data_IF_389263733521
#
_entry.id   IF_389263733521
#
_cell.length_a   1.000
_cell.length_b   1.000
_cell.length_c   1.000
_cell.angle_alpha   90.00
_cell.angle_beta   90.00
_cell.angle_gamma   90.00
#
_symmetry.space_group_name_H-M   'P 1'
#
loop_
_entity.id
_entity.type
_entity.pdbx_description
1 polymer ?
#
# COMPACT_ATOMS: atom_id res chain seq x y z
N UNK A 1 -4.18 9.33 -41.23
CA UNK A 1 -5.66 9.38 -41.32
C UNK A 1 -5.95 8.34 -41.00
N UNK A 2 -5.75 7.50 -40.11
CA UNK A 2 -6.38 5.97 -39.72
C UNK A 2 -6.63 5.99 -38.15
N UNK A 3 -6.55 6.54 -37.83
CA UNK A 3 -6.25 6.49 -35.62
C UNK A 3 -7.41 6.07 -35.44
N UNK A 4 -8.63 6.01 -35.67
CA UNK A 4 -10.11 5.73 -35.58
C UNK A 4 -10.15 4.26 -35.48
N UNK A 5 -9.19 2.92 -36.16
CA UNK A 5 -10.10 1.87 -36.29
C UNK A 5 -8.25 1.20 -35.29
N UNK A 6 -7.60 1.79 -35.09
CA UNK A 6 -6.57 1.18 -34.02
C UNK A 6 -6.73 0.61 -33.03
N UNK A 7 -8.34 0.98 -32.11
CA UNK A 7 -8.80 -0.03 -30.79
C UNK A 7 -8.75 -1.25 -31.77
N UNK A 8 -9.31 -1.57 -33.28
CA UNK A 8 -10.05 -2.77 -33.95
C UNK A 8 -8.77 -3.38 -34.11
N UNK A 9 -7.67 -2.76 -34.74
CA UNK A 9 -7.01 -3.62 -35.27
C UNK A 9 -6.07 -4.82 -34.24
N UNK A 10 -5.61 -5.94 -35.14
CA UNK A 10 -4.78 -6.85 -34.90
C UNK A 10 -3.05 -5.58 -34.59
N UNK A 11 -2.84 -6.07 -32.88
CA UNK A 11 -1.83 -5.41 -32.75
C UNK A 11 -0.26 -5.42 -33.72
N UNK A 12 0.05 -6.12 -34.96
CA UNK A 12 0.58 -5.54 -35.86
C UNK A 12 0.19 -4.35 -37.35
N UNK A 13 -1.60 -4.22 -36.74
CA UNK A 13 -1.30 -3.22 -37.67
C UNK A 13 -1.96 -2.04 -37.25
N UNK A 14 -1.18 -1.94 -35.60
CA UNK A 14 -1.47 -0.48 -35.62
C UNK A 14 -0.70 0.35 -35.93
N UNK A 15 -0.79 1.38 -36.04
CA UNK A 15 -0.11 2.83 -36.86
C UNK A 15 0.61 3.78 -35.57
N UNK A 16 0.22 3.07 -34.92
CA UNK A 16 1.23 4.04 -32.96
C UNK A 16 1.21 3.15 -32.10
N UNK A 17 2.45 3.15 -31.59
CA UNK A 17 3.22 2.22 -30.72
C UNK A 17 2.94 2.11 -29.26
N UNK A 18 2.27 1.14 -28.96
CA UNK A 18 2.00 0.71 -27.28
C UNK A 18 2.18 2.14 -26.37
N UNK A 19 1.17 2.48 -25.54
CA UNK A 19 0.80 3.44 -24.71
C UNK A 19 0.89 2.47 -23.07
N UNK A 20 1.82 2.72 -22.37
CA UNK A 20 1.53 2.15 -20.91
C UNK A 20 1.85 3.47 -19.85
N UNK A 21 0.39 3.49 -19.62
CA UNK A 21 0.40 4.60 -18.06
C UNK A 21 1.13 4.03 -16.78
N UNK A 22 2.16 4.74 -16.12
CA UNK A 22 3.20 3.98 -15.22
C UNK A 22 2.85 4.94 -14.17
N UNK A 23 2.18 4.45 -12.69
CA UNK A 23 1.97 4.68 -11.43
C UNK A 23 3.05 4.43 -10.53
N UNK A 24 2.73 5.02 -9.50
CA UNK A 24 4.16 4.51 -7.93
C UNK A 24 3.44 5.10 -6.89
N UNK A 25 3.29 3.92 -6.34
CA UNK A 25 2.67 3.55 -5.43
C UNK A 25 3.86 2.98 -4.24
N UNK A 26 3.96 4.22 -3.30
CA UNK A 26 5.16 4.43 -2.50
C UNK A 26 5.28 5.11 -0.96
N UNK A 27 5.61 4.01 0.21
CA UNK A 27 5.32 4.54 1.27
C UNK A 27 4.44 3.80 2.04
N UNK A 28 4.60 3.94 3.05
CA UNK A 28 3.38 3.30 4.66
C UNK A 28 1.70 3.53 3.73
N UNK A 29 1.26 2.71 3.79
CA UNK A 29 -0.02 2.62 3.54
C UNK A 29 -1.34 3.25 4.51
N UNK A 30 -1.62 4.34 4.58
CA UNK A 30 -2.63 4.93 5.06
C UNK A 30 -1.93 6.49 5.22
N UNK A 31 -2.48 7.25 6.87
CA UNK A 31 -1.95 8.15 7.54
C UNK A 31 -0.77 8.88 6.77
N UNK A 32 -0.86 9.72 6.07
CA UNK A 32 0.83 10.66 6.23
C UNK A 32 1.13 11.50 7.45
N UNK A 33 2.74 11.80 7.48
CA UNK A 33 2.77 12.81 8.82
C UNK A 33 2.86 14.41 8.52
N UNK A 34 2.92 15.13 9.28
CA UNK A 34 3.01 16.56 8.43
C UNK A 34 4.19 16.69 7.53
N UNK A 35 5.32 15.42 7.51
CA UNK A 35 6.04 16.07 6.45
C UNK A 35 6.22 15.37 5.30
N UNK A 36 5.48 14.37 5.11
CA UNK A 36 5.04 13.25 3.92
C UNK A 36 3.77 13.05 3.75
N UNK A 37 3.25 12.88 2.95
CA UNK A 37 2.03 12.01 2.88
C UNK A 37 2.01 10.88 2.27
N UNK A 38 0.88 10.25 2.87
CA UNK A 38 0.53 8.90 3.65
C UNK A 38 0.55 8.45 1.87
N UNK A 39 0.15 7.08 2.21
CA UNK A 39 -0.40 6.17 0.46
C UNK A 39 -1.80 5.74 1.46
N UNK A 40 -2.87 6.63 0.32
CA UNK A 40 -4.19 6.51 1.16
C UNK A 40 -4.56 7.14 -0.39
N UNK A 41 -6.42 6.13 -0.86
CA UNK A 41 -7.02 6.39 -1.59
C UNK A 41 -7.35 8.04 -2.01
N UNK A 42 -7.49 9.03 -0.87
CA UNK A 42 -7.59 9.92 -1.54
C UNK A 42 -6.25 10.88 -1.99
N UNK A 43 -5.10 10.65 -1.52
CA UNK A 43 -3.97 10.95 -2.28
C UNK A 43 -3.56 10.45 -3.58
N UNK A 44 -4.06 9.00 -3.64
CA UNK A 44 -3.60 8.00 -5.33
C UNK A 44 -4.62 8.68 -6.20
N UNK A 45 -6.02 8.71 -5.88
CA UNK A 45 -7.14 8.65 -6.59
C UNK A 45 -7.28 9.28 -8.09
N UNK A 46 -6.42 10.77 -8.36
CA UNK A 46 -6.23 11.28 -9.60
C UNK A 46 -5.13 10.54 -9.92
N UNK A 47 -4.59 10.13 -9.63
CA UNK A 47 -3.00 9.48 -10.35
C UNK A 47 -3.54 8.13 -10.98
N UNK A 48 -5.08 7.63 -10.72
CA UNK A 48 -4.97 6.36 -10.73
C UNK A 48 -6.46 6.69 -12.19
N UNK A 49 -6.90 7.84 -11.62
CA UNK A 49 -7.85 8.24 -12.90
C UNK A 49 -7.21 8.49 -13.84
N UNK A 50 -6.33 9.44 -13.98
CA UNK A 50 -5.41 10.19 -15.00
C UNK A 50 -4.93 8.93 -16.00
N UNK A 51 -4.29 7.67 -14.74
CA UNK A 51 -3.69 6.67 -15.81
C UNK A 51 -4.86 6.33 -16.78
N UNK A 52 -5.92 5.74 -16.74
CA UNK A 52 -7.13 5.16 -17.13
C UNK A 52 -7.90 5.74 -17.86
N UNK A 53 -8.08 7.15 -17.30
CA UNK A 53 -8.65 7.77 -18.48
C UNK A 53 -7.39 8.37 -19.97
N UNK A 54 -6.54 7.86 -19.92
CA UNK A 54 -5.80 8.22 -20.39
C UNK A 54 -5.92 7.47 -22.22
N UNK A 55 -6.16 8.80 -22.98
CA UNK A 55 -6.42 8.48 -24.42
C UNK A 55 -5.50 7.25 -25.43
N UNK A 56 -5.64 6.29 -25.43
CA UNK A 56 -5.25 5.22 -26.10
C UNK A 56 -4.04 4.35 -25.56
N UNK A 57 -4.77 4.96 -24.05
CA UNK A 57 -3.72 3.75 -23.05
C UNK A 57 -3.67 2.05 -23.13
N UNK A 58 -3.11 1.13 -23.65
CA UNK A 58 -3.18 -0.26 -23.67
C UNK A 58 -2.59 -1.26 -22.32
N UNK A 59 -2.05 -0.69 -21.42
CA UNK A 59 -2.07 -1.26 -19.78
C UNK A 59 -1.84 0.16 -19.27
N UNK A 60 -2.16 -0.64 -17.71
CA UNK A 60 -1.45 0.78 -16.51
C UNK A 60 -0.68 -0.31 -15.82
N UNK A 61 0.68 0.74 -15.86
CA UNK A 61 1.76 -0.50 -14.80
C UNK A 61 1.72 -0.22 -13.48
N UNK A 62 1.59 -0.20 -12.63
CA UNK A 62 1.81 -0.24 -11.10
C UNK A 62 3.07 -0.57 -10.37
N UNK A 63 3.81 -0.13 -10.07
CA UNK A 63 4.93 0.19 -8.86
C UNK A 63 4.40 0.23 -7.66
N UNK A 64 4.93 -0.57 -6.70
CA UNK A 64 4.59 -0.99 -5.65
C UNK A 64 5.81 -1.04 -4.78
N UNK A 65 6.00 0.12 -3.75
CA UNK A 65 7.18 -0.01 -3.16
C UNK A 65 6.79 0.47 -1.48
N UNK A 66 6.51 -0.62 -1.10
CA UNK A 66 5.38 -0.57 0.52
C UNK A 66 5.62 -1.62 1.75
N UNK A 67 6.19 -1.38 2.56
CA UNK A 67 6.36 -2.15 3.50
C UNK A 67 5.00 -2.74 4.22
N UNK A 68 3.63 -2.36 3.65
CA UNK A 68 2.03 -2.29 4.06
C UNK A 68 1.67 -1.06 5.05
N UNK A 69 0.86 -0.98 5.88
CA UNK A 69 0.00 -0.41 7.12
C UNK A 69 -1.13 -0.41 6.78
N UNK A 70 -2.03 0.76 6.98
CA UNK A 70 -3.50 0.22 6.82
C UNK A 70 -4.70 -0.92 5.87
N UNK A 71 -4.86 -2.03 6.85
CA UNK A 71 -5.99 -2.98 5.62
C UNK A 71 -7.05 -2.57 4.83
N UNK A 72 -7.56 -1.46 5.73
CA UNK A 72 -8.57 -0.95 5.02
C UNK A 72 -8.20 0.32 3.52
N UNK A 73 -7.15 1.13 3.99
CA UNK A 73 -6.75 1.63 2.71
C UNK A 73 -6.06 0.83 1.84
N UNK A 74 -5.62 -0.38 1.95
CA UNK A 74 -4.80 -1.30 0.60
C UNK A 74 -6.12 -2.05 0.30
N UNK A 75 -7.74 -2.16 0.71
CA UNK A 75 -8.52 -2.15 0.47
C UNK A 75 -9.00 -1.39 -0.38
N UNK A 76 -9.54 0.04 -0.15
CA UNK A 76 -9.74 0.60 -0.75
C UNK A 76 -8.94 1.08 -2.41
N UNK A 77 -7.73 1.38 -2.14
CA UNK A 77 -6.39 1.77 -3.16
C UNK A 77 -6.95 0.40 -4.27
N UNK A 78 -6.79 -1.02 -3.61
CA UNK A 78 -7.15 -1.84 -4.49
C UNK A 78 -8.22 -2.10 -5.53
N UNK A 79 -9.68 -2.26 -4.64
CA UNK A 79 -11.06 -1.96 -5.03
C UNK A 79 -11.15 -0.58 -6.59
N UNK A 80 -10.29 0.55 -5.69
CA UNK A 80 -10.02 1.56 -7.27
C UNK A 80 -9.55 0.91 -8.36
N UNK A 81 -8.41 0.54 -8.15
CA UNK A 81 -7.70 0.07 -9.31
C UNK A 81 -8.57 -0.83 -10.11
N UNK A 82 -9.14 -2.14 -9.37
CA UNK A 82 -10.20 -3.06 -10.28
C UNK A 82 -10.96 -2.39 -10.75
N UNK A 83 -12.14 -1.32 -9.97
CA UNK A 83 -13.12 -0.29 -10.68
C UNK A 83 -13.08 0.24 -11.98
N UNK A 84 -11.53 0.85 -12.27
CA UNK A 84 -10.99 1.48 -13.11
C UNK A 84 -10.85 0.67 -14.44
N UNK A 85 -9.80 -0.34 -13.98
CA UNK A 85 -9.48 -1.61 -15.07
C UNK A 85 -10.78 -1.91 -15.50
N UNK A 86 -12.00 -2.15 -14.92
CA UNK A 86 -12.73 -2.91 -15.19
C UNK A 86 -13.76 -1.88 -16.22
N UNK A 87 -13.91 -0.81 -15.39
CA UNK A 87 -14.81 0.27 -16.27
C UNK A 87 -14.30 0.92 -17.45
N UNK A 88 -12.47 0.79 -17.64
CA UNK A 88 -11.70 1.55 -19.08
C UNK A 88 -11.52 0.06 -19.97
N UNK A 89 -11.63 -1.39 -19.24
CA UNK A 89 -11.33 -2.46 -19.93
C UNK A 89 -10.31 -2.16 -20.26
N UNK A 90 -9.19 -1.86 -19.31
CA UNK A 90 -7.63 -1.60 -19.71
C UNK A 90 -7.04 -2.81 -18.47
N UNK A 91 -6.07 -3.47 -18.94
CA UNK A 91 -5.37 -4.74 -17.92
C UNK A 91 -4.30 -3.83 -17.16
N UNK A 92 -4.61 -4.27 -15.95
CA UNK A 92 -3.30 -4.26 -14.87
C UNK A 92 -2.21 -4.59 -14.73
N UNK A 93 -1.05 -4.26 -14.75
CA UNK A 93 0.27 -4.86 -14.25
C UNK A 93 0.86 -4.41 -13.08
N UNK A 94 1.26 -4.85 -12.28
CA UNK A 94 1.87 -4.68 -10.65
C UNK A 94 3.13 -5.20 -10.61
N UNK A 95 4.20 -4.33 -9.95
CA UNK A 95 5.37 -4.70 -10.20
C UNK A 95 6.09 -4.09 -8.20
N UNK A 96 6.19 -5.58 -7.78
CA UNK A 96 7.01 -4.85 -6.55
C UNK A 96 8.48 -4.01 -6.98
N UNK A 97 8.79 -3.15 -6.12
CA UNK A 97 10.45 -2.29 -6.47
C UNK A 97 10.74 -3.65 -5.12
N UNK A 98 11.54 -2.50 -3.88
CA UNK A 98 12.19 -2.86 -2.94
C UNK A 98 11.39 -3.77 -2.05
N UNK A 99 10.16 -3.50 -1.73
CA UNK A 99 8.99 -4.59 -0.87
C UNK A 99 7.97 -4.18 -1.29
N UNK A 100 7.09 -5.35 -1.56
CA UNK A 100 5.44 -5.20 -1.40
C UNK A 100 4.90 -5.84 -0.34
N UNK A 101 4.94 -6.31 0.49
CA UNK A 101 4.42 -7.03 2.67
C UNK A 101 3.69 -6.20 2.82
N UNK A 102 2.60 -7.26 3.82
CA UNK A 102 2.02 -6.83 4.11
C UNK A 102 0.34 -6.04 3.13
N UNK A 103 -0.08 -4.67 3.79
CA UNK A 103 -0.62 -3.90 2.82
C UNK A 103 0.02 -4.09 1.30
N UNK A 104 1.10 -3.88 1.08
CA UNK A 104 1.69 -3.66 -0.17
C UNK A 104 1.67 -4.81 -0.88
N UNK A 105 1.79 -6.14 -0.60
CA UNK A 105 1.42 -7.42 -1.43
C UNK A 105 -0.48 -7.22 -1.58
N UNK A 106 -1.33 -6.85 -0.83
CA UNK A 106 -2.31 -6.73 -0.75
C UNK A 106 -2.88 -5.63 -2.14
N UNK A 107 -1.54 -4.91 -2.68
CA UNK A 107 -1.79 -3.68 -3.42
C UNK A 107 -1.19 -4.56 -5.33
N UNK A 108 -0.24 -5.25 -4.53
CA UNK A 108 0.60 -6.38 -5.51
C UNK A 108 -0.82 -7.15 -5.90
N UNK A 109 -1.72 -7.92 -5.41
CA UNK A 109 -2.97 -8.52 -5.91
C UNK A 109 -3.94 -7.36 -6.87
N UNK A 110 -4.09 -6.04 -6.78
CA UNK A 110 -4.38 -6.07 -7.81
C UNK A 110 -4.01 -5.91 -9.34
N UNK A 111 -3.24 -5.94 -9.44
CA UNK A 111 -2.70 -6.45 -10.88
C UNK A 111 -3.32 -8.08 -11.28
N UNK A 112 -3.58 -7.72 -12.98
CA UNK A 112 -4.42 -8.92 -13.63
C UNK A 112 -2.92 -10.13 -13.73
N UNK A 113 -1.51 -9.75 -13.79
CA UNK A 113 -0.71 -10.34 -12.88
C UNK A 113 0.78 -9.27 -12.66
N UNK A 114 1.14 -10.17 -11.32
CA UNK A 114 1.91 -9.21 -10.48
C UNK A 114 3.19 -9.80 -10.87
N UNK A 115 4.48 -9.31 -10.42
CA UNK A 115 6.13 -9.25 -11.01
C UNK A 115 6.45 -8.66 -9.70
N UNK A 116 7.40 -9.31 -9.47
CA UNK A 116 9.34 -8.69 -8.71
C UNK A 116 10.23 -9.00 -9.48
N UNK A 117 11.39 -8.28 -8.94
CA UNK A 117 12.79 -8.30 -8.88
C UNK A 117 13.10 -9.46 -8.07
N UNK A 118 14.38 -10.28 -8.37
CA UNK A 118 14.32 -11.71 -7.62
C UNK A 118 14.79 -11.61 -5.89
N UNK A 119 15.08 -9.86 -5.97
CA UNK A 119 15.59 -9.85 -4.45
C UNK A 119 14.38 -9.04 -3.53
N UNK A 120 13.46 -8.72 -4.62
CA UNK A 120 12.52 -7.79 -4.03
C UNK A 120 11.77 -8.69 -2.25
N UNK A 121 11.39 -7.97 -1.24
CA UNK A 121 10.77 -8.33 -0.56
C UNK A 121 8.88 -8.77 -0.67
N UNK A 122 8.83 -10.27 -0.47
CA UNK A 122 7.24 -10.23 -1.12
C UNK A 122 6.67 -11.03 0.06
N UNK A 123 5.22 -11.30 -0.05
CA UNK A 123 4.48 -11.69 1.42
C UNK A 123 4.18 -10.74 2.52
N UNK A 124 4.74 -11.58 3.76
CA UNK A 124 3.89 -10.49 5.45
C UNK A 124 2.54 -10.74 4.99
N UNK A 125 1.95 -11.78 4.71
CA UNK A 125 -0.22 -11.71 4.63
C UNK A 125 0.07 -12.45 6.07
N UNK A 126 -0.76 -11.66 6.89
CA UNK A 126 -1.34 -11.40 8.25
C UNK A 126 -1.38 -10.23 8.61
N UNK A 127 -1.85 -10.16 10.16
CA UNK A 127 -2.05 -9.01 10.68
C UNK A 127 -1.14 -8.69 12.21
N UNK A 128 -1.32 -7.62 12.20
CA UNK A 128 -0.22 -7.35 13.27
C UNK A 128 -0.77 -6.02 14.06
N UNK A 129 -1.17 -5.72 15.57
CA UNK A 129 -1.80 -4.32 16.22
C UNK A 129 -0.43 -4.77 17.72
N UNK A 130 0.02 -3.46 17.45
CA UNK A 130 0.81 -3.36 18.67
C UNK A 130 1.02 -2.10 19.32
N UNK A 131 1.05 -2.40 20.56
CA UNK A 131 1.20 -1.37 21.82
C UNK A 131 2.17 -1.24 23.08
N UNK A 132 2.11 -0.44 23.39
CA UNK A 132 3.18 -0.36 24.92
C UNK A 132 2.70 -0.43 25.99
N UNK A 133 3.11 -1.17 27.18
CA UNK A 133 2.84 -1.16 28.67
C UNK A 133 3.21 -0.01 29.55
N UNK A 134 3.01 0.90 29.64
CA UNK A 134 3.67 1.51 30.51
C UNK A 134 2.95 2.21 32.03
N UNK A 135 2.02 1.09 32.89
CA UNK A 135 1.43 0.96 34.12
C UNK A 135 2.39 1.11 34.67
N UNK A 136 3.66 0.44 34.81
CA UNK A 136 4.64 0.47 35.76
C UNK A 136 6.12 1.36 35.64
N UNK A 137 5.70 2.03 35.03
CA UNK A 137 6.43 3.09 34.62
C UNK A 137 5.74 4.38 35.42
N UNK A 138 4.27 4.71 35.29
CA UNK A 138 3.81 5.59 35.60
C UNK A 138 3.53 5.28 37.40
N UNK A 139 3.55 4.04 37.84
CA UNK A 139 3.78 3.56 39.43
C UNK A 139 5.39 3.77 39.91
N UNK A 140 6.31 3.64 39.33
CA UNK A 140 7.74 4.26 39.64
C UNK A 140 7.69 5.55 39.97
N UNK A 141 7.08 6.38 39.18
CA UNK A 141 7.32 7.89 39.40
C UNK A 141 6.14 8.23 39.98
N UNK A 142 5.58 7.70 40.43
CA UNK A 142 4.38 7.95 41.35
C UNK A 142 2.95 8.79 40.72
N UNK A 143 2.72 8.58 39.31
CA UNK A 143 1.78 9.44 38.48
C UNK A 143 0.38 8.66 38.64
N UNK A 144 -0.46 9.29 38.73
CA UNK A 144 -2.15 9.24 39.19
C UNK A 144 -2.89 9.05 37.59
N UNK A 145 -3.15 8.08 37.23
CA UNK A 145 -3.68 8.21 35.85
C UNK A 145 -5.34 7.93 36.20
N UNK A 146 -6.04 9.21 35.76
CA UNK A 146 -7.55 9.32 36.34
C UNK A 146 -8.01 9.11 35.23
N UNK A 147 -8.86 8.57 34.79
CA UNK A 147 -9.87 8.22 33.50
C UNK A 147 -11.52 8.54 34.39
N UNK A 148 -12.41 8.93 33.49
CA UNK A 148 -13.31 8.78 33.61
C UNK A 148 -14.30 8.65 32.35
N UNK A 149 -15.61 7.57 32.32
CA UNK A 149 -15.94 7.29 31.23
C UNK A 149 -17.00 6.69 31.20
N UNK A 150 -17.60 7.32 30.18
CA UNK A 150 -19.25 6.85 29.74
C UNK A 150 -18.88 5.54 28.74
N UNK A 151 -20.13 4.81 29.41
CA UNK A 151 -19.89 2.86 28.41
C UNK A 151 -18.36 1.90 29.28
N UNK A 152 -19.02 1.01 29.77
CA UNK A 152 -18.27 -0.09 30.16
C UNK A 152 -17.07 -0.52 29.65
N UNK A 153 -16.99 -0.66 28.43
CA UNK A 153 -15.36 -0.95 27.66
C UNK A 153 -15.06 0.15 27.23
N UNK A 154 -14.62 1.39 26.81
CA UNK A 154 -14.83 2.95 26.74
C UNK A 154 -12.41 3.24 27.23
N UNK A 155 -12.31 2.31 28.23
CA UNK A 155 -10.71 2.63 28.65
C UNK A 155 -10.46 1.06 28.26
N UNK A 156 -10.92 0.63 27.10
CA UNK A 156 -9.73 -1.21 26.66
C UNK A 156 -8.98 -0.62 25.79
N UNK A 157 -7.40 -1.26 26.23
CA UNK A 157 -6.70 -1.06 25.84
C UNK A 157 -5.49 0.12 25.73
N UNK A 158 -6.07 0.37 27.29
CA UNK A 158 -4.81 1.46 28.04
C UNK A 158 -3.67 1.59 28.30
N UNK A 159 -2.88 1.67 27.84
CA UNK A 159 -1.16 1.80 27.64
C UNK A 159 -0.88 2.37 29.44
N UNK A 160 -1.21 2.67 29.91
CA UNK A 160 -1.27 2.86 31.72
C UNK A 160 -1.84 1.92 32.62
N UNK A 161 -2.57 1.00 32.48
CA UNK A 161 -3.30 0.32 32.75
C UNK A 161 -2.80 -1.17 32.84
N UNK A 162 -2.52 -2.49 34.01
CA UNK A 162 -2.50 -3.65 33.49
C UNK A 162 -3.65 -4.03 32.16
N UNK A 163 -2.70 -5.14 31.09
CA UNK A 163 -3.60 -5.61 30.11
C UNK A 163 -4.41 -6.73 30.56
N UNK A 164 -5.98 -6.88 30.28
CA UNK A 164 -6.98 -7.31 30.71
C UNK A 164 -7.11 -8.50 29.51
N UNK A 165 -7.11 -10.10 30.01
CA UNK A 165 -7.18 -11.27 29.16
C UNK A 165 -8.45 -10.76 28.12
N UNK A 166 -9.09 -10.58 28.60
CA UNK A 166 -11.04 -10.55 27.80
C UNK A 166 -10.43 -8.80 26.36
N UNK A 167 -9.54 -8.08 26.78
CA UNK A 167 -9.55 -6.87 26.00
C UNK A 167 -8.18 -7.91 24.96
N UNK A 168 -7.26 -8.45 25.20
CA UNK A 168 -6.30 -9.60 24.10
C UNK A 168 -7.30 -10.54 23.34
N UNK A 169 -8.24 -11.08 24.26
CA UNK A 169 -8.91 -12.12 23.88
C UNK A 169 -9.66 -11.01 22.53
N UNK A 170 -10.39 -9.86 22.68
CA UNK A 170 -11.43 -9.13 21.47
C UNK A 170 -10.14 -8.51 20.43
N UNK A 171 -9.09 -8.54 20.69
CA UNK A 171 -7.99 -7.76 20.01
C UNK A 171 -7.69 -8.96 19.11
N UNK A 172 -7.49 -10.20 19.67
CA UNK A 172 -7.29 -11.84 18.98
C UNK A 172 -8.45 -12.30 17.81
N UNK A 173 -9.45 -11.83 18.28
CA UNK A 173 -10.96 -12.26 17.35
C UNK A 173 -11.15 -11.35 16.00
N UNK A 174 -10.61 -9.74 16.31
CA UNK A 174 -10.66 -8.71 15.55
C UNK A 174 -9.61 -8.80 14.68
N UNK A 175 -8.47 -9.27 15.03
CA UNK A 175 -6.94 -9.00 14.07
C UNK A 175 -7.37 -10.58 13.36
N UNK A 176 -8.21 -11.79 13.39
CA UNK A 176 -8.49 -12.74 13.13
C UNK A 176 -9.30 -12.57 11.98
N UNK A 177 -10.49 -11.81 12.26
CA UNK A 177 -11.67 -11.66 11.15
C UNK A 177 -10.82 -10.62 10.23
N UNK A 178 -9.87 -9.17 10.09
CA UNK A 178 -9.31 -8.93 9.21
C UNK A 178 -7.90 -9.85 8.49
N UNK A 179 -7.70 -10.71 9.46
CA UNK A 179 -6.75 -11.67 8.66
C UNK A 179 -7.50 -12.94 7.05
N UNK A 180 -8.41 -13.00 8.17
CA UNK A 180 -9.64 -14.01 7.05
C UNK A 180 -10.02 -13.37 5.84
N UNK A 181 -10.01 -12.13 6.00
CA UNK A 181 -10.42 -11.22 4.98
C UNK A 181 -9.39 -10.78 4.00
N UNK A 182 -8.05 -11.09 4.33
CA UNK A 182 -7.13 -10.96 3.82
C UNK A 182 -6.90 -12.30 2.80
N UNK A 183 -7.06 -13.10 3.58
CA UNK A 183 -6.82 -14.70 2.77
C UNK A 183 -7.62 -14.70 1.67
N UNK A 184 -8.81 -14.55 1.99
CA UNK A 184 -9.87 -14.49 1.02
C UNK A 184 -9.98 -13.61 -0.22
N UNK A 185 -9.16 -12.28 0.16
CA UNK A 185 -8.14 -11.28 -0.96
C UNK A 185 -7.30 -12.04 -1.81
N UNK A 186 -6.52 -12.42 -0.85
CA UNK A 186 -5.38 -13.44 -2.01
C UNK A 186 -5.78 -14.60 -2.32
N UNK A 187 -6.82 -15.30 -2.22
CA UNK A 187 -7.57 -16.30 -2.37
C UNK A 187 -8.12 -16.09 -3.94
N UNK A 188 -8.96 -15.02 -3.53
CA UNK A 188 -9.48 -14.72 -5.09
C UNK A 188 -8.74 -14.31 -5.91
N UNK A 189 -8.03 -13.26 -5.76
CA UNK A 189 -6.90 -12.58 -6.73
C UNK A 189 -5.98 -13.57 -7.25
N UNK A 190 -5.41 -14.58 -7.04
CA UNK A 190 -4.61 -15.92 -7.03
C UNK A 190 -5.16 -17.05 -7.28
N UNK A 191 -6.58 -16.88 -7.55
CA UNK A 191 -7.14 -18.38 -8.11
C UNK A 191 -6.01 -19.15 -8.80
N UNK A 192 -6.22 -20.58 -8.65
CA UNK A 192 -5.48 -21.56 -10.00
C UNK A 192 -4.05 -21.30 -9.18
N UNK A 193 -3.25 -20.29 -8.84
CA UNK A 193 -1.91 -19.96 -8.97
C UNK A 193 -1.27 -19.99 -7.65
N UNK A 194 -1.63 -20.46 -6.40
CA UNK A 194 -1.21 -20.70 -5.46
C UNK A 194 -0.29 -21.99 -5.33
N UNK A 195 0.90 -21.74 -4.89
CA UNK A 195 1.54 -23.26 -5.05
C UNK A 195 2.16 -23.62 -3.71
N UNK A 196 2.30 -22.81 -2.41
CA UNK A 196 2.52 -23.73 -1.44
C UNK A 196 1.28 -23.72 -0.44
N UNK A 197 1.50 -24.03 0.18
CA UNK A 197 0.14 -24.21 1.42
C UNK A 197 -0.14 -23.57 2.35
N UNK A 198 -1.67 -23.08 2.77
CA UNK A 198 -1.77 -22.13 3.47
C UNK A 198 -1.44 -21.79 4.80
N UNK A 199 -0.60 -22.53 5.53
CA UNK A 199 0.21 -22.67 6.61
C UNK A 199 1.15 -21.66 6.68
N UNK A 200 1.91 -22.02 5.18
CA UNK A 200 3.27 -20.90 4.61
C UNK A 200 2.44 -19.91 4.26
N UNK A 201 1.56 -19.75 3.52
CA UNK A 201 1.50 -18.53 3.21
C UNK A 201 0.78 -17.47 3.96
N UNK A 202 0.15 -18.09 4.85
CA UNK A 202 -0.73 -16.53 5.58
C UNK A 202 -0.41 -16.91 7.39
N UNK A 203 1.11 -17.01 7.26
CA UNK A 203 1.62 -16.82 8.85
C UNK A 203 2.10 -15.35 9.11
N UNK A 204 2.38 -15.08 8.18
CA UNK A 204 3.10 -13.70 8.01
C UNK A 204 4.28 -13.71 7.78
N UNK A 205 5.19 -14.53 7.17
CA UNK A 205 6.42 -14.88 6.90
C UNK A 205 6.50 -13.58 5.60
N UNK A 206 8.00 -13.39 4.98
CA UNK A 206 8.03 -13.13 3.41
C UNK A 206 9.54 -13.76 3.34
N UNK A 207 9.18 -13.19 1.61
CA UNK A 207 10.05 -14.28 0.91
C UNK A 207 10.98 -13.15 0.15
N UNK A 208 11.90 -13.58 -0.36
CA UNK A 208 12.51 -12.92 -1.64
C UNK A 208 12.06 -13.52 -3.12
N UNK A 209 11.98 -12.59 -3.71
CA UNK A 209 10.84 -12.68 -4.98
C UNK A 209 10.99 -13.96 -5.81
N UNK A 210 12.15 -14.46 -5.48
CA UNK A 210 12.48 -15.98 -6.77
C UNK A 210 11.85 -16.82 -5.67
N UNK A 211 11.33 -16.99 -4.34
CA UNK A 211 10.88 -17.80 -3.16
C UNK A 211 9.61 -17.58 -3.47
N UNK A 212 8.87 -16.20 -3.35
CA UNK A 212 7.78 -16.00 -3.95
C UNK A 212 6.52 -16.11 -5.03
N UNK A 213 7.94 -16.33 -6.20
CA UNK A 213 7.43 -16.97 -7.41
C UNK A 213 7.33 -18.48 -7.18
N UNK A 214 8.02 -19.28 -6.29
CA UNK A 214 8.02 -20.51 -6.03
C UNK A 214 6.89 -20.90 -5.23
N UNK A 215 6.25 -20.06 -4.61
CA UNK A 215 5.10 -20.36 -3.44
C UNK A 215 3.75 -19.60 -4.34
N UNK A 216 3.82 -19.14 -5.76
CA UNK A 216 2.76 -18.79 -6.72
C UNK A 216 1.96 -17.04 -5.71
N UNK A 217 2.91 -16.97 -5.63
CA UNK A 217 2.75 -15.05 -4.72
C UNK A 217 2.73 -13.81 -5.95
N UNK A 218 3.57 -14.28 -7.10
CA UNK A 218 3.12 -13.66 -8.11
C UNK A 218 3.60 -14.49 -9.33
N UNK A 219 3.58 -13.79 -10.58
CA UNK A 219 3.14 -14.42 -11.65
C UNK A 219 5.45 -14.39 -12.60
N UNK A 220 5.88 -13.82 -12.36
CA UNK A 220 6.84 -13.75 -12.96
C UNK A 220 7.93 -12.56 -12.34
N UNK A 221 9.23 -12.93 -12.71
CA UNK A 221 10.76 -11.56 -12.11
C UNK A 221 10.86 -11.12 -13.51
N UNK A 222 10.99 -9.79 -12.96
CA UNK A 222 11.18 -8.96 -13.78
C UNK A 222 10.33 -7.30 -12.89
N UNK A 223 11.34 -6.46 -14.05
CA UNK A 223 10.98 -4.75 -13.81
C UNK A 223 9.94 -4.41 -14.65
N UNK A 224 9.07 -3.30 -14.86
CA UNK A 224 8.34 -2.83 -15.27
C UNK A 224 8.59 -2.13 -16.63
N UNK A 225 10.05 -2.32 -16.62
CA UNK A 225 10.40 -2.27 -18.45
C UNK A 225 10.67 -3.32 -19.12
N UNK A 226 11.26 -3.87 -18.89
CA UNK A 226 11.73 -5.50 -19.33
C UNK A 226 10.50 -6.41 -19.61
N UNK A 227 9.14 -6.12 -18.63
CA UNK A 227 7.92 -7.35 -18.59
C UNK A 227 7.40 -6.90 -19.67
N UNK A 228 6.95 -5.25 -19.88
CA UNK A 228 6.38 -4.50 -20.85
C UNK A 228 6.62 -4.40 -21.94
N UNK A 229 8.31 -4.23 -22.18
CA UNK A 229 8.70 -4.45 -23.49
C UNK A 229 8.45 -5.77 -24.09
N UNK A 230 8.56 -7.00 -23.34
CA UNK A 230 9.05 -8.22 -23.67
C UNK A 230 6.96 -8.56 -24.38
N UNK A 231 6.53 -7.94 -23.39
CA UNK A 231 4.42 -8.00 -23.66
C UNK A 231 3.68 -7.22 -24.56
N UNK A 232 4.66 -5.85 -25.07
CA UNK A 232 4.09 -5.15 -25.87
C UNK A 232 4.90 -4.46 -27.36
N UNK A 233 6.47 -5.22 -27.19
CA UNK A 233 6.80 -5.08 -27.85
C UNK A 233 8.20 -3.93 -27.70
N UNK A 234 9.32 -3.75 -28.47
CA UNK A 234 10.26 -3.10 -27.99
C UNK A 234 10.16 -1.31 -27.81
N UNK A 235 9.57 -0.66 -28.65
CA UNK A 235 8.67 0.35 -28.76
C UNK A 235 7.68 1.10 -28.23
N UNK A 236 7.52 0.44 -27.18
CA UNK A 236 6.66 0.54 -26.01
C UNK A 236 7.03 1.65 -25.62
N UNK A 237 5.69 2.96 -25.37
CA UNK A 237 5.88 4.02 -24.83
C UNK A 237 5.11 4.24 -23.42
N UNK A 238 6.50 4.76 -22.66
CA UNK A 238 5.91 4.52 -21.26
C UNK A 238 5.34 6.16 -20.82
N UNK A 239 4.33 6.77 -19.91
CA UNK A 239 4.10 8.05 -19.62
C UNK A 239 3.83 7.68 -18.48
N UNK A 240 4.71 8.81 -17.41
CA UNK A 240 3.99 8.69 -15.81
C UNK A 240 3.42 9.71 -15.73
N UNK A 241 2.21 8.70 -14.70
CA UNK A 241 1.41 9.96 -14.14
C UNK A 241 1.70 9.81 -12.45
N UNK A 242 2.24 11.19 -12.25
CA UNK A 242 2.32 11.64 -10.39
C UNK A 242 1.48 11.65 -9.90
N UNK A 243 1.31 11.57 -8.81
CA UNK A 243 0.51 11.99 -7.83
C UNK A 243 0.50 13.56 -7.77
N UNK A 244 -1.05 13.76 -7.42
CA UNK A 244 -1.31 15.55 -7.70
C UNK A 244 -0.15 15.77 -6.42
N UNK A 245 0.51 16.80 -6.25
CA UNK A 245 0.81 17.16 -5.03
C UNK A 245 0.15 18.52 -4.91
N UNK A 246 -0.60 18.63 -4.04
CA UNK A 246 -2.31 19.41 -4.03
C UNK A 246 -1.44 20.58 -4.15
N UNK A 247 -2.28 21.30 -4.79
CA UNK A 247 -1.69 22.73 -5.92
C UNK A 247 -1.72 23.55 -4.43
N UNK A 248 -2.54 23.18 -3.37
CA UNK A 248 -2.02 24.24 -2.31
C UNK A 248 -1.01 24.50 -1.75
N UNK A 249 -0.04 23.80 -2.04
CA UNK A 249 1.39 23.24 -1.34
C UNK A 249 2.35 24.11 -2.39
N UNK A 250 1.69 24.58 -3.49
CA UNK A 250 2.28 25.31 -4.62
C UNK A 250 2.10 26.73 -4.42
N UNK A 251 0.76 27.44 -4.10
CA UNK A 251 0.43 28.17 -3.71
C UNK A 251 0.85 28.90 -2.76
N UNK A 252 0.92 28.31 -1.49
CA UNK A 252 1.48 28.62 -0.13
C UNK A 252 2.52 28.54 0.15
N UNK A 253 3.31 27.81 -0.91
CA UNK A 253 4.69 27.00 -0.26
C UNK A 253 6.50 27.74 -0.40
N UNK A 254 6.12 29.16 -0.54
CA UNK A 254 7.00 30.00 -0.63
C UNK A 254 6.55 31.35 -0.26
N UNK A 255 6.11 31.53 0.92
CA UNK A 255 6.09 33.16 1.88
C UNK A 255 4.85 32.69 2.66
N UNK A 256 5.49 33.19 4.23
CA UNK A 256 5.08 33.84 5.57
C UNK A 256 4.31 32.17 6.11
N UNK A 257 4.71 32.33 7.38
CA UNK A 257 4.39 31.57 8.56
C UNK A 257 3.76 32.23 9.38
N UNK A 258 2.23 32.43 9.05
CA UNK A 258 1.30 32.86 9.78
C UNK A 258 0.28 32.21 10.31
N UNK A 259 0.33 31.52 11.01
CA UNK A 259 -0.55 30.90 12.29
C UNK A 259 0.14 30.29 13.33
N UNK A 260 1.36 30.76 13.85
CA UNK A 260 2.29 29.98 14.55
C UNK A 260 1.88 30.33 16.21
N UNK A 261 1.03 29.20 16.46
CA UNK A 261 0.91 29.85 17.80
C UNK A 261 1.80 29.31 18.55
N UNK A 262 3.12 30.36 19.14
CA UNK A 262 4.05 29.65 19.90
C UNK A 262 4.14 28.44 20.90
N UNK A 263 2.94 27.94 21.62
CA UNK A 263 2.71 26.66 22.17
C UNK A 263 2.54 25.76 21.70
N UNK A 264 2.17 25.28 19.91
CA UNK A 264 2.15 24.16 19.35
C UNK A 264 3.21 24.08 18.74
N UNK A 265 3.74 24.65 18.36
CA UNK A 265 5.30 24.39 17.75
C UNK A 265 6.31 23.04 18.06
N UNK A 266 6.31 22.76 19.41
CA UNK A 266 6.85 22.02 19.89
C UNK A 266 5.90 20.70 19.98
N UNK A 267 5.15 20.26 19.83
CA UNK A 267 4.13 19.22 19.98
C UNK A 267 3.67 18.57 18.60
N UNK A 268 3.65 19.77 17.50
CA UNK A 268 3.78 19.48 16.08
C UNK A 268 5.04 19.22 15.43
N UNK A 269 6.05 19.33 16.05
CA UNK A 269 7.16 19.15 15.12
C UNK A 269 7.90 17.38 16.07
N UNK A 270 7.34 17.33 17.58
CA UNK A 270 7.71 15.58 18.56
C UNK A 270 7.12 14.91 17.48
N UNK A 271 4.99 15.06 17.53
CA UNK A 271 4.05 14.51 16.77
C UNK A 271 4.78 13.82 15.22
N UNK A 272 5.09 14.78 14.56
CA UNK A 272 5.88 14.32 13.12
C UNK A 272 7.33 13.73 13.24
N UNK A 273 8.10 14.16 14.40
CA UNK A 273 8.74 12.66 14.23
C UNK A 273 8.84 11.59 15.19
N UNK A 274 7.86 11.19 15.91
CA UNK A 274 7.07 10.53 15.94
C UNK A 274 7.22 9.17 15.33
N UNK A 275 6.21 9.74 14.41
CA UNK A 275 5.53 9.25 12.43
C UNK A 275 7.00 8.98 11.98
N UNK A 276 7.55 9.53 11.97
CA UNK A 276 8.92 9.20 10.89
C UNK A 276 9.75 8.03 11.65
N UNK A 277 9.83 7.96 13.24
CA UNK A 277 10.58 6.72 13.73
C UNK A 277 9.79 5.87 12.95
N UNK A 278 8.35 5.58 13.50
CA UNK A 278 7.52 4.52 13.21
C UNK A 278 7.57 4.14 11.89
N UNK A 279 7.49 5.23 11.03
CA UNK A 279 7.50 4.61 9.24
C UNK A 279 9.30 4.20 9.07
N UNK A 280 9.99 4.65 9.97
CA UNK A 280 10.94 4.46 9.95
C UNK A 280 11.39 2.78 10.06
N UNK A 281 10.90 2.38 11.37
CA UNK A 281 10.80 1.10 12.09
C UNK A 281 9.82 0.06 11.34
N UNK A 282 8.97 0.49 10.15
CA UNK A 282 8.29 -0.70 9.66
C UNK A 282 9.00 -0.84 8.80
N UNK A 283 9.95 0.02 7.90
CA UNK A 283 11.10 -0.42 6.62
C UNK A 283 12.20 -0.61 7.15
N UNK A 284 12.82 -0.63 8.49
CA UNK A 284 13.72 -1.24 8.98
C UNK A 284 13.33 -2.97 9.51
N UNK A 285 12.51 -3.36 9.65
CA UNK A 285 11.67 -5.00 9.63
C UNK A 285 12.42 -5.52 8.59
N UNK A 286 12.16 -4.89 7.07
CA UNK A 286 12.87 -5.70 6.34
C UNK A 286 14.44 -5.15 6.12
N UNK A 287 14.96 -4.09 6.90
CA UNK A 287 16.49 -4.26 6.64
C UNK A 287 16.29 -2.68 5.84
N UNK A 288 15.72 -1.78 5.86
CA UNK A 288 15.39 -0.46 4.94
C UNK A 288 15.33 0.45 5.34
#
# INVERSE_FOLDING_TARGET
MFKFLDPILPKKLRTTNPLIATVRLTGVIGEGSNFKAGLNLAAVNDALEKAFEMGGVDAVAISINSPGGSPVQSALIHDRIRTLSEKHKVPVFTFAEDVAASGGYWLLCAGDEAYAHETSIIGSIGVIMSSFGLDKLIAKWDIDRRVYTSGKNKSKLDMFMPEKPEDVALIAEMSGDIHDAFKQHVRDRREGKLIADEDTLFNGDFWAGKRALGHGLIDGIGNVYSVMKAKFGPDVRFKEVTMSKGLFKKLFGSSTPAALNSNNIGVGVAHGLAQVAEEKAMWNRFGL
#
